data_IF_143396042359
#
_entry.id   IF_143396042359
#
_cell.length_a   1.000
_cell.length_b   1.000
_cell.length_c   1.000
_cell.angle_alpha   90.00
_cell.angle_beta   90.00
_cell.angle_gamma   90.00
#
_symmetry.space_group_name_H-M   'P 1'
#
loop_
_entity.id
_entity.type
_entity.pdbx_description
1 polymer ?
#
# COMPACT_ATOMS: atom_id res chain seq x y z
N UNK A 1 -4.32 -5.26 12.99
CA UNK A 1 -3.18 -5.00 11.95
C UNK A 1 -3.12 -3.24 11.65
N UNK A 2 -1.92 -2.74 12.08
CA UNK A 2 -1.68 -0.89 11.37
C UNK A 2 -2.15 -1.17 10.05
N UNK A 3 -2.43 0.28 9.90
CA UNK A 3 -3.10 0.27 8.40
C UNK A 3 -1.55 0.26 7.36
N UNK A 4 -0.29 0.53 7.99
CA UNK A 4 0.71 1.04 7.19
C UNK A 4 0.81 -0.54 6.61
N UNK A 5 1.04 -1.81 7.43
CA UNK A 5 1.48 -3.04 7.23
C UNK A 5 0.12 -3.39 6.58
N UNK A 6 -1.41 -3.42 6.52
CA UNK A 6 -2.06 -3.51 5.67
C UNK A 6 -1.91 -3.21 4.20
N UNK A 7 -1.38 -1.71 4.03
CA UNK A 7 -1.49 -1.03 2.94
C UNK A 7 0.14 -2.37 1.74
N UNK A 8 1.01 -2.05 2.50
CA UNK A 8 2.16 -3.02 2.05
C UNK A 8 1.77 -4.50 1.46
N UNK A 9 0.79 -5.17 2.59
CA UNK A 9 0.17 -6.39 2.23
C UNK A 9 -0.52 -6.11 0.72
N UNK A 10 -1.27 -5.51 1.00
CA UNK A 10 -2.20 -5.14 -0.44
C UNK A 10 -1.53 -5.16 -1.67
N UNK A 11 -0.67 -4.22 -1.79
CA UNK A 11 -0.12 -3.84 -2.58
C UNK A 11 0.94 -5.16 -3.27
N UNK A 12 1.81 -5.99 -2.16
CA UNK A 12 2.42 -7.02 -2.59
C UNK A 12 1.27 -7.93 -3.13
N UNK A 13 0.05 -7.90 -2.43
CA UNK A 13 -0.94 -8.77 -2.98
C UNK A 13 -1.54 -8.41 -4.76
N UNK A 14 -1.35 -7.04 -4.92
CA UNK A 14 -2.01 -6.38 -6.14
C UNK A 14 -0.87 -6.68 -7.33
N UNK A 15 0.43 -6.70 -6.72
CA UNK A 15 1.63 -7.12 -7.81
C UNK A 15 1.73 -8.39 -8.09
N UNK A 16 1.48 -9.34 -7.08
CA UNK A 16 1.89 -10.85 -7.58
C UNK A 16 0.31 -11.09 -8.55
N UNK A 17 -0.74 -10.28 -8.19
CA UNK A 17 -2.29 -10.81 -8.87
C UNK A 17 -1.67 -10.43 -10.08
N UNK A 18 -1.39 -9.16 -10.54
CA UNK A 18 -1.17 -8.44 -12.28
C UNK A 18 0.31 -8.86 -12.57
N UNK A 19 1.23 -9.63 -11.98
CA UNK A 19 2.29 -10.40 -12.53
C UNK A 19 3.37 -9.25 -12.57
N UNK A 20 3.42 -8.04 -12.15
CA UNK A 20 4.32 -6.74 -12.09
C UNK A 20 5.04 -6.47 -10.75
N UNK A 21 6.49 -6.04 -11.09
CA UNK A 21 7.24 -5.32 -10.17
C UNK A 21 7.13 -4.68 -9.81
N UNK A 22 7.67 -4.17 -8.35
CA UNK A 22 7.95 -2.48 -7.88
C UNK A 22 7.82 -1.65 -8.48
N UNK A 23 9.36 -1.97 -9.43
CA UNK A 23 9.81 -0.65 -10.54
C UNK A 23 8.53 -0.69 -11.20
N UNK A 24 8.15 -1.37 -12.05
CA UNK A 24 7.09 -1.15 -13.00
C UNK A 24 5.55 -0.43 -12.88
N UNK A 25 5.23 -0.87 -11.38
CA UNK A 25 4.56 -0.15 -10.60
C UNK A 25 4.87 1.60 -9.74
N UNK A 26 6.14 1.50 -9.41
CA UNK A 26 6.15 2.91 -10.01
C UNK A 26 6.18 3.72 -10.81
N UNK A 27 6.87 3.18 -11.94
CA UNK A 27 6.48 3.61 -13.33
C UNK A 27 4.95 3.92 -14.13
N UNK A 28 4.42 3.28 -13.75
CA UNK A 28 2.89 3.16 -14.16
C UNK A 28 2.14 3.88 -13.05
N UNK A 29 2.70 4.16 -12.05
CA UNK A 29 1.68 5.21 -10.93
C UNK A 29 2.08 6.43 -11.03
N UNK A 30 3.18 6.98 -12.09
CA UNK A 30 3.54 8.09 -11.57
C UNK A 30 4.49 8.20 -10.33
N UNK A 31 5.01 7.26 -9.47
CA UNK A 31 5.77 7.48 -8.48
C UNK A 31 7.24 6.82 -8.68
N UNK A 32 8.53 7.83 -7.56
CA UNK A 32 9.40 7.31 -7.69
C UNK A 32 9.37 6.14 -7.24
N UNK A 33 10.55 4.97 -7.15
CA UNK A 33 11.07 3.71 -7.00
C UNK A 33 11.16 3.91 -5.61
N UNK A 34 11.74 4.93 -5.57
CA UNK A 34 12.09 4.85 -3.54
C UNK A 34 10.54 4.87 -2.78
N UNK A 35 9.49 5.42 -3.57
CA UNK A 35 8.78 5.80 -2.94
C UNK A 35 7.92 4.52 -2.64
N UNK A 36 7.92 4.05 -4.13
CA UNK A 36 6.92 2.30 -3.84
C UNK A 36 8.29 1.35 -2.91
N UNK A 37 9.41 1.54 -2.86
CA UNK A 37 9.73 0.64 -1.85
C UNK A 37 9.64 0.83 -0.61
N UNK A 38 9.45 1.93 -0.35
CA UNK A 38 9.58 2.40 1.00
C UNK A 38 8.29 1.96 1.66
N UNK A 39 6.70 1.86 0.78
CA UNK A 39 5.91 1.56 1.52
C UNK A 39 5.84 -0.20 1.22
N UNK A 40 6.70 -0.63 0.52
CA UNK A 40 6.57 -2.44 0.46
C UNK A 40 7.77 -2.75 1.62
N UNK A 41 8.19 -1.92 2.15
CA UNK A 41 9.11 -2.06 3.96
C UNK A 41 8.74 -1.70 4.94
N UNK A 42 7.44 -1.26 4.53
CA UNK A 42 6.62 -0.43 6.17
C UNK A 42 7.56 0.65 6.47
N UNK A 43 8.02 1.08 5.89
CA UNK A 43 8.55 2.18 6.29
C UNK A 43 7.62 4.03 6.10
N UNK A 44 6.79 3.25 5.31
CA UNK A 44 5.70 4.62 5.25
C UNK A 44 4.63 4.22 6.17
N UNK A 45 4.64 5.22 7.76
CA UNK A 45 3.81 5.20 8.94
C UNK A 45 2.59 5.56 8.44
N UNK A 46 2.65 6.17 7.75
CA UNK A 46 0.94 6.82 7.53
C UNK A 46 0.89 7.04 5.38
N UNK A 47 0.17 6.26 5.55
CA UNK A 47 -0.09 6.19 3.55
C UNK A 47 -0.40 7.51 3.82
N UNK A 48 -0.57 8.12 2.33
CA UNK A 48 -1.55 9.50 2.15
C UNK A 48 -2.58 8.50 1.40
N UNK A 49 -3.82 9.15 1.04
CA UNK A 49 -5.19 8.56 0.43
C UNK A 49 -4.51 9.14 -1.37
N UNK A 50 -3.48 10.17 -1.33
CA UNK A 50 -3.46 10.96 -2.76
C UNK A 50 -2.35 9.32 -3.28
N UNK A 51 -0.94 9.13 -2.42
CA UNK A 51 -0.51 7.77 -2.88
C UNK A 51 -1.00 6.76 -3.36
N UNK A 52 -1.81 6.10 -2.71
CA UNK A 52 -2.89 5.02 -2.90
C UNK A 52 -3.29 5.14 -3.87
N UNK A 53 -4.33 6.36 -4.07
CA UNK A 53 -4.80 6.78 -5.69
C UNK A 53 -3.85 6.72 -6.94
N UNK A 54 -2.65 7.19 -6.75
CA UNK A 54 -1.52 6.76 -7.39
C UNK A 54 -1.27 5.22 -7.72
N UNK A 55 -1.06 4.63 -7.04
CA UNK A 55 -0.98 3.15 -6.96
C UNK A 55 -2.11 2.65 -7.86
N UNK A 56 -3.46 2.92 -7.21
CA UNK A 56 -4.80 2.67 -8.54
C UNK A 56 -4.99 3.07 -9.73
N UNK A 57 -4.33 4.16 -10.00
CA UNK A 57 -4.34 4.74 -11.09
C UNK A 57 -3.26 3.61 -12.35
N UNK A 58 -2.12 3.51 -11.45
CA UNK A 58 -1.50 2.96 -11.95
C UNK A 58 -1.67 0.83 -12.52
N UNK A 59 -2.60 0.60 -11.51
CA UNK A 59 -2.89 -0.75 -11.83
C UNK A 59 -4.72 -0.72 -12.48
N UNK A 60 -4.84 0.04 -12.65
CA UNK A 60 -6.31 0.44 -13.45
C UNK A 60 -7.42 -0.02 -12.58
N UNK A 61 -7.37 0.24 -11.40
CA UNK A 61 -8.41 -0.31 -10.68
C UNK A 61 -9.32 1.42 -10.11
N UNK A 62 -9.91 0.74 -9.27
CA UNK A 62 -10.65 1.87 -8.62
C UNK A 62 -10.24 2.00 -7.18
N UNK A 63 -10.51 3.34 -5.86
CA UNK A 63 -9.88 3.04 -4.81
C UNK A 63 -10.78 2.16 -3.69
N UNK A 64 -11.72 1.98 -4.57
CA UNK A 64 -12.95 1.13 -3.28
C UNK A 64 -12.28 -0.39 -3.29
N UNK A 65 -11.74 -0.92 -4.94
CA UNK A 65 -11.23 -2.01 -5.06
C UNK A 65 -9.76 -2.46 -4.29
N UNK A 66 -9.18 -1.44 -4.51
CA UNK A 66 -7.46 -1.37 -3.41
C UNK A 66 -8.15 -1.59 -2.10
N UNK A 67 -9.46 -1.06 -1.53
CA UNK A 67 -9.85 -1.58 -0.27
C UNK A 67 -10.86 -2.77 -0.06
N UNK A 68 -10.96 -3.27 -0.81
CA UNK A 68 -11.66 -4.71 -1.04
C UNK A 68 -10.94 -5.74 -0.64
N UNK A 69 -10.97 -5.68 0.57
CA UNK A 69 -9.82 -7.19 0.69
C UNK A 69 -9.58 -7.39 2.55
N UNK A 70 -9.85 -8.87 2.91
CA UNK A 70 -9.95 -8.97 4.63
C UNK A 70 -9.01 -8.46 4.80
N UNK A 71 -7.69 -7.83 4.42
CA UNK A 71 -6.21 -7.19 5.50
C UNK A 71 -7.03 -6.03 5.98
N UNK A 72 -7.75 -5.30 5.60
CA UNK A 72 -8.40 -3.91 5.98
C UNK A 72 -9.56 -4.37 7.12
N UNK A 73 -10.41 -5.29 7.37
CA UNK A 73 -11.08 -5.92 8.22
C UNK A 73 -10.86 -4.77 9.42
N UNK A 74 -10.03 -5.59 10.34
CA UNK A 74 -8.98 -4.92 11.53
C UNK A 74 -8.26 -4.09 11.57
N UNK A 75 -8.21 -2.91 11.14
CA UNK A 75 -6.95 -1.78 10.72
C UNK A 75 -7.44 -0.82 12.04
N UNK A 76 -5.88 -0.62 12.52
CA UNK A 76 -6.23 0.75 13.68
C UNK A 76 -4.94 1.34 12.67
N UNK A 77 -5.04 2.74 12.84
CA UNK A 77 -4.20 3.88 12.56
C UNK A 77 -2.84 3.70 12.68
N UNK A 78 -2.62 3.29 14.37
CA UNK A 78 -1.06 2.76 14.89
C UNK A 78 -1.10 1.61 15.39
N UNK A 79 -0.15 0.70 16.12
CA UNK A 79 -0.05 -0.08 17.45
C UNK A 79 -0.71 0.45 18.73
N UNK A 80 -1.88 -0.22 18.91
CA UNK A 80 -2.46 0.39 20.37
C UNK A 80 -1.29 -0.52 21.70
N UNK A 81 -0.74 -1.38 20.95
CA UNK A 81 0.28 -1.82 22.22
C UNK A 81 1.74 -1.49 22.34
N UNK A 82 2.04 -1.11 21.44
CA UNK A 82 3.15 -0.39 21.60
C UNK A 82 3.63 0.45 22.67
N UNK A 83 4.35 0.20 23.00
CA UNK A 83 4.99 0.66 24.20
C UNK A 83 6.32 1.87 24.28
N UNK A 84 6.67 1.94 22.99
CA UNK A 84 8.27 2.38 23.01
C UNK A 84 8.01 3.90 22.81
N UNK A 85 6.85 4.57 22.64
CA UNK A 85 6.14 5.73 22.76
C UNK A 85 6.45 6.42 24.19
#
# INVERSE_FOLDING_TARGET
>A
MVISEAVKLRIQELLKQNNLTAYKLSYLAGMSASNISDCLRGKVKEPTISSIIHICEGLDIQLKDFFNSPLFQDVEAFDRFDKSK
#
